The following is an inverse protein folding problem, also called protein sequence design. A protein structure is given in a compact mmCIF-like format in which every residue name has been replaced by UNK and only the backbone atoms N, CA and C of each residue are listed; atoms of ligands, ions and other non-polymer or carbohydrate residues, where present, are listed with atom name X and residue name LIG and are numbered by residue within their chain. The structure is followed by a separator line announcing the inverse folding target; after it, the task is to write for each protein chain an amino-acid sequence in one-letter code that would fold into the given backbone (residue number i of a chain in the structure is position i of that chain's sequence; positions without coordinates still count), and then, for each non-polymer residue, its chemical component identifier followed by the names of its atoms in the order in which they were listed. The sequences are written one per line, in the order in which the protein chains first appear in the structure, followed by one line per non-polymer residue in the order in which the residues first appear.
data_IF_682251041489
#
_entry.id   IF_682251041489
#
_cell.length_a   1.000
_cell.length_b   1.000
_cell.length_c   1.000
_cell.angle_alpha   90.00
_cell.angle_beta   90.00
_cell.angle_gamma   90.00
#
_symmetry.space_group_name_H-M   'P 1'
#
loop_
_entity.id
_entity.type
_entity.pdbx_description
1 polymer ?
#
# COMPACT_ATOMS: atom_id res chain seq x y z
N UNK A 1 9.53 26.63 -20.82
CA UNK A 1 7.92 25.65 -21.11
C UNK A 1 9.25 23.83 -20.71
N UNK A 2 8.48 23.07 -20.27
CA UNK A 2 8.83 21.59 -20.32
C UNK A 2 9.45 20.87 -21.55
N UNK A 3 10.29 20.48 -21.60
CA UNK A 3 10.93 19.80 -23.46
C UNK A 3 9.95 18.68 -23.28
N UNK A 4 8.86 18.35 -24.17
CA UNK A 4 8.54 17.37 -24.60
C UNK A 4 9.38 16.42 -25.02
N UNK A 5 9.14 15.07 -24.68
CA UNK A 5 9.95 13.84 -24.90
C UNK A 5 9.33 13.36 -25.97
N UNK A 6 9.61 12.64 -27.13
CA UNK A 6 9.27 11.71 -27.96
C UNK A 6 9.35 10.05 -26.99
N UNK A 7 8.27 9.73 -28.31
CA UNK A 7 7.70 8.15 -27.83
C UNK A 7 9.18 7.63 -27.16
N UNK A 8 10.26 7.72 -28.10
CA UNK A 8 11.47 6.60 -27.80
C UNK A 8 11.94 6.93 -26.48
N UNK A 9 11.93 8.46 -26.08
CA UNK A 9 12.99 8.67 -25.02
C UNK A 9 11.93 8.29 -23.51
N UNK A 10 10.90 8.43 -24.20
CA UNK A 10 9.59 7.94 -22.54
C UNK A 10 9.98 6.21 -22.64
N UNK A 11 9.86 5.58 -23.49
CA UNK A 11 10.44 4.30 -23.33
C UNK A 11 11.57 3.90 -22.99
N UNK A 12 13.06 4.37 -23.66
CA UNK A 12 14.34 4.38 -22.66
C UNK A 12 14.12 4.33 -21.39
N UNK A 13 13.70 6.27 -20.75
CA UNK A 13 13.72 5.95 -19.42
C UNK A 13 13.10 5.23 -18.70
N UNK A 14 11.61 4.72 -19.18
CA UNK A 14 10.65 3.54 -18.70
C UNK A 14 11.90 2.24 -18.39
N UNK A 15 12.51 1.85 -19.55
CA UNK A 15 12.92 0.52 -19.13
C UNK A 15 14.31 0.75 -18.48
N UNK A 16 14.63 2.10 -18.32
CA UNK A 16 16.15 2.24 -17.52
C UNK A 16 15.59 2.32 -15.99
N UNK A 17 14.79 2.41 -15.45
CA UNK A 17 13.87 2.99 -14.14
C UNK A 17 13.93 1.32 -13.53
N UNK A 18 14.53 1.16 -12.16
CA UNK A 18 14.72 0.23 -11.42
C UNK A 18 13.34 0.14 -11.12
N UNK A 19 12.76 -0.83 -10.32
CA UNK A 19 11.68 -1.18 -9.50
C UNK A 19 11.75 -0.05 -8.31
N UNK A 20 11.02 0.44 -7.75
CA UNK A 20 11.01 1.36 -6.12
C UNK A 20 11.64 0.01 -5.65
N UNK A 21 12.41 0.65 -4.44
CA UNK A 21 13.10 -0.21 -3.19
C UNK A 21 11.27 -0.87 -2.42
N UNK A 22 11.45 -2.28 -2.17
CA UNK A 22 10.61 -2.43 -1.24
C UNK A 22 10.57 -1.53 0.14
N UNK A 23 9.29 -0.89 0.67
CA UNK A 23 9.52 -0.23 2.06
C UNK A 23 10.04 -1.39 3.45
N UNK A 24 10.50 -2.16 3.07
CA UNK A 24 11.33 -3.40 4.19
C UNK A 24 11.20 -3.16 5.35
N UNK A 25 11.94 -1.41 5.84
CA UNK A 25 12.19 -0.44 7.15
C UNK A 25 10.87 -0.03 7.45
N UNK A 26 9.80 0.23 6.51
CA UNK A 26 8.55 0.88 6.92
C UNK A 26 7.39 0.76 7.94
N UNK A 27 7.41 1.39 8.96
CA UNK A 27 6.06 0.51 9.75
C UNK A 27 4.53 2.15 9.48
N UNK A 28 3.03 1.74 9.00
CA UNK A 28 2.14 2.44 9.28
C UNK A 28 1.82 2.24 10.22
N UNK A 29 1.47 3.41 10.96
CA UNK A 29 -0.20 3.61 11.91
C UNK A 29 -1.25 4.19 11.50
N UNK A 30 -2.36 2.95 11.16
CA UNK A 30 -3.61 3.35 11.16
C UNK A 30 -4.04 4.18 12.52
N UNK A 31 -4.39 5.09 12.70
CA UNK A 31 -4.69 5.99 13.76
C UNK A 31 -6.80 6.57 13.63
N UNK A 32 -7.25 5.70 14.89
CA UNK A 32 -8.92 6.15 14.58
C UNK A 32 -9.21 6.03 12.58
N UNK A 33 -8.84 5.48 11.67
CA UNK A 33 -9.61 4.92 10.57
C UNK A 33 -10.92 4.91 10.74
N UNK A 34 -11.98 5.62 10.77
CA UNK A 34 -13.49 4.46 10.47
C UNK A 34 -13.75 4.06 9.17
N UNK A 35 -13.27 4.26 8.03
CA UNK A 35 -13.58 3.61 6.75
C UNK A 35 -13.22 2.05 6.75
N UNK A 36 -13.64 1.07 6.79
CA UNK A 36 -13.49 -0.16 6.67
C UNK A 36 -12.89 -0.63 5.19
N UNK A 37 -13.18 0.28 4.14
CA UNK A 37 -12.64 0.13 3.04
C UNK A 37 -11.16 0.91 2.60
N UNK A 38 -10.93 1.92 3.78
CA UNK A 38 -9.73 2.69 3.43
C UNK A 38 -8.86 1.70 4.52
N UNK A 39 -9.19 0.85 5.46
CA UNK A 39 -8.02 0.12 5.89
C UNK A 39 -8.13 -1.18 5.09
N UNK A 40 -8.65 -1.74 4.00
CA UNK A 40 -8.26 -2.88 3.18
C UNK A 40 -7.78 -2.02 2.44
N UNK A 41 -7.85 -0.77 1.82
CA UNK A 41 -6.61 -0.06 0.53
C UNK A 41 -5.63 0.26 1.09
N UNK A 42 -5.45 0.28 2.69
CA UNK A 42 -3.82 0.31 3.20
C UNK A 42 -3.30 -0.84 3.23
N UNK A 43 -4.06 -1.75 3.65
CA UNK A 43 -3.30 -3.17 3.55
C UNK A 43 -2.92 -3.43 1.82
N UNK A 44 -3.66 -3.44 1.22
CA UNK A 44 -3.65 -3.57 -0.33
C UNK A 44 -2.59 -2.96 -1.28
N UNK A 45 -2.05 -1.42 -0.44
CA UNK A 45 -1.02 -0.32 -0.91
C UNK A 45 0.36 -1.64 -0.21
N UNK A 46 0.09 -1.69 1.26
CA UNK A 46 1.50 -2.13 1.82
C UNK A 46 1.90 -3.33 1.31
N UNK A 47 1.22 -4.54 0.98
CA UNK A 47 1.43 -5.84 0.32
C UNK A 47 1.97 -4.97 -0.99
N UNK A 48 1.71 -3.98 -1.68
CA UNK A 48 2.43 -3.68 -3.21
C UNK A 48 3.66 -3.15 -2.94
N UNK A 49 3.84 -2.47 -1.54
CA UNK A 49 4.89 -1.49 -1.15
C UNK A 49 6.18 -2.33 -0.67
N UNK A 50 5.59 -3.43 -0.02
CA UNK A 50 6.70 -4.32 0.61
C UNK A 50 6.79 -3.60 2.06
N UNK A 51 5.97 -2.94 2.67
CA UNK A 51 6.02 -2.49 4.41
C UNK A 51 5.38 -3.43 5.27
N UNK A 52 6.52 -3.26 5.98
CA UNK A 52 7.16 -4.01 7.26
C UNK A 52 5.48 -5.08 8.08
N UNK A 53 5.04 -3.87 8.46
CA UNK A 53 3.87 -4.14 9.37
C UNK A 53 3.03 -2.94 9.38
N UNK A 54 1.88 -2.96 9.96
CA UNK A 54 0.63 -2.08 10.17
C UNK A 54 0.37 -2.31 11.34
N UNK A 55 0.03 -1.21 11.98
CA UNK A 55 -0.40 -1.11 13.75
C UNK A 55 -1.83 -0.15 13.66
N UNK A 56 -2.60 -0.61 13.76
CA UNK A 56 -4.19 -0.39 14.31
C UNK A 56 -4.20 0.20 15.10
N UNK A 57 -4.80 1.14 15.55
CA UNK A 57 -4.84 1.91 17.22
C UNK A 57 -6.73 2.72 16.78
N UNK A 58 -6.71 2.67 18.68
CA UNK A 58 -7.90 3.40 18.99
C UNK A 58 -8.91 2.86 18.14
N UNK A 59 -10.26 3.22 17.54
CA UNK A 59 -11.25 2.91 16.97
C UNK A 59 -11.30 1.93 15.53
N UNK A 60 -9.69 2.36 14.90
CA UNK A 60 -9.80 1.52 13.21
C UNK A 60 -9.97 -0.11 13.61
N UNK A 61 -10.96 -0.04 12.79
CA UNK A 61 -11.44 -1.88 12.05
C UNK A 61 -10.21 -2.51 12.22
N UNK A 62 -10.45 -3.68 12.62
CA UNK A 62 -9.76 -4.68 12.49
C UNK A 62 -10.03 -5.88 11.73
N UNK A 63 -9.24 -6.45 10.66
CA UNK A 63 -9.67 -8.37 10.21
C UNK A 63 -9.98 -8.89 11.27
N UNK A 64 -10.82 -9.88 11.02
CA UNK A 64 -11.76 -10.45 9.68
C UNK A 64 -12.95 -9.25 9.18
N UNK A 65 -13.15 -9.02 8.61
CA UNK A 65 -14.27 -8.19 8.26
C UNK A 65 -14.54 -8.10 6.27
N UNK A 66 -15.21 -8.16 5.73
CA UNK A 66 -16.06 -8.61 4.80
C UNK A 66 -15.59 -7.06 3.74
N UNK A 67 -16.25 -6.01 4.45
CA UNK A 67 -15.78 -4.82 3.68
C UNK A 67 -14.24 -4.36 3.57
N UNK A 68 -13.42 -4.73 4.57
CA UNK A 68 -12.09 -5.05 4.56
C UNK A 68 -11.46 -5.86 3.46
N UNK A 69 -11.98 -6.83 3.55
CA UNK A 69 -11.47 -8.15 2.28
C UNK A 69 -11.48 -7.52 1.36
N UNK A 70 -12.81 -7.24 0.85
CA UNK A 70 -13.19 -6.64 -0.17
C UNK A 70 -12.24 -5.94 -0.96
N UNK A 71 -11.43 -4.95 -0.17
CA UNK A 71 -10.85 -4.11 -0.69
C UNK A 71 -9.18 -4.31 -0.90
N UNK A 72 -8.93 -4.89 0.44
CA UNK A 72 -7.66 -5.52 0.57
C UNK A 72 -7.12 -6.79 -0.05
N UNK A 73 -7.97 -7.46 -0.71
CA UNK A 73 -8.31 -8.72 -1.73
C UNK A 73 -7.05 -9.74 -1.20
N UNK A 74 -7.30 -9.97 0.06
CA UNK A 74 -5.93 -11.13 0.92
C UNK A 74 -4.83 -10.31 1.17
N UNK A 75 -4.87 -8.91 0.82
CA UNK A 75 -3.29 -8.55 1.67
C UNK A 75 -3.62 -8.62 3.35
N UNK A 76 -4.81 -9.21 4.07
CA UNK A 76 -4.57 -8.83 5.20
C UNK A 76 -4.33 -10.05 5.89
N UNK A 77 -3.92 -10.98 5.01
CA UNK A 77 -3.59 -12.60 5.70
C UNK A 77 -2.25 -12.47 5.43
N UNK A 78 -1.51 -11.56 4.67
CA UNK A 78 -0.20 -11.49 4.51
C UNK A 78 0.59 -10.29 5.02
N UNK A 79 0.24 -9.65 5.38
CA UNK A 79 0.90 -8.22 5.90
C UNK A 79 0.80 -8.42 6.95
N UNK A 80 1.87 -8.39 8.23
CA UNK A 80 2.07 -7.88 9.12
C UNK A 80 1.44 -7.25 9.94
N UNK A 81 0.38 -7.48 10.63
CA UNK A 81 -0.19 -6.02 11.55
C UNK A 81 -0.74 -6.42 13.09
N UNK A 82 -1.08 -5.56 14.19
CA UNK A 82 -1.08 -5.44 15.28
C UNK A 82 -2.34 -4.96 15.61
N UNK A 83 -2.97 -5.12 16.70
CA UNK A 83 -3.77 -3.94 17.21
C UNK A 83 -3.08 -2.67 18.63
#
# INVERSE_FOLDING_TARGET
MPKKLTTKEILEENLSQKPPAKLAEVKVILHNIRSLHNVGSVFRSSDAFGVSELILTGYTPTPPRPEINKTAIGAEEFVEWRR
#
